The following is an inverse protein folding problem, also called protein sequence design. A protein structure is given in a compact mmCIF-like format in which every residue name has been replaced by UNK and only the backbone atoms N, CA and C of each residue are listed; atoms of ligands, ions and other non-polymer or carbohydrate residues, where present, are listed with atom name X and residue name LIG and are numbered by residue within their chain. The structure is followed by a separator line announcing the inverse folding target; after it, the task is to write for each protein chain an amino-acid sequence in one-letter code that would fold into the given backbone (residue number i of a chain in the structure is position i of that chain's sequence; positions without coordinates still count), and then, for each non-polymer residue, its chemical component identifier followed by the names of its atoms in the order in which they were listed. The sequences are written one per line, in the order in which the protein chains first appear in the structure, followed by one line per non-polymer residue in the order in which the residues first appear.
data_IF_685736615127
#
_entry.id   IF_685736615127
#
_cell.length_a   1.000
_cell.length_b   1.000
_cell.length_c   1.000
_cell.angle_alpha   90.00
_cell.angle_beta   90.00
_cell.angle_gamma   90.00
#
_symmetry.space_group_name_H-M   'P 1'
#
loop_
_entity.id
_entity.type
_entity.pdbx_description
1 polymer ?
#
# COMPACT_ATOMS: atom_id res chain seq x y z
N UNK A 1 8.87 -3.64 3.58
CA UNK A 1 8.35 -4.07 2.66
C UNK A 1 8.05 -5.64 3.38
N UNK A 2 9.72 -6.24 4.11
CA UNK A 2 9.73 -7.40 4.76
C UNK A 2 9.49 -7.26 6.32
N UNK A 3 9.28 -6.23 6.74
CA UNK A 3 8.84 -5.28 8.32
C UNK A 3 10.24 -5.41 9.19
N UNK A 4 11.28 -5.83 8.39
CA UNK A 4 12.44 -5.58 9.56
C UNK A 4 12.83 -4.42 10.00
N UNK A 5 13.55 -4.38 10.94
CA UNK A 5 13.67 -3.20 11.99
C UNK A 5 14.88 -2.40 10.80
N UNK A 6 15.24 -1.10 10.94
CA UNK A 6 15.73 -0.42 10.04
C UNK A 6 17.32 -0.46 10.67
N UNK A 7 18.24 -0.17 10.25
CA UNK A 7 19.45 0.12 11.02
C UNK A 7 19.82 1.25 11.74
N UNK A 8 20.65 1.37 12.49
CA UNK A 8 20.57 2.69 13.62
C UNK A 8 20.87 4.23 12.33
N UNK A 9 20.29 5.26 12.83
CA UNK A 9 19.65 6.50 12.46
C UNK A 9 21.39 6.87 11.57
N UNK A 10 22.79 6.67 12.48
CA UNK A 10 24.02 6.83 12.31
C UNK A 10 24.63 6.18 10.81
N UNK A 11 24.22 5.56 10.74
CA UNK A 11 24.65 4.56 9.56
C UNK A 11 23.85 4.91 8.43
N UNK A 12 22.52 5.48 8.15
CA UNK A 12 21.95 5.85 6.88
C UNK A 12 21.91 7.08 6.86
N UNK A 13 22.08 6.87 5.31
CA UNK A 13 21.37 8.56 5.10
C UNK A 13 19.92 8.56 4.43
N UNK A 14 19.50 9.82 4.28
CA UNK A 14 17.93 10.02 3.48
C UNK A 14 18.36 10.87 2.46
N UNK A 15 17.87 10.29 1.32
CA UNK A 15 17.31 11.51 0.19
C UNK A 15 15.93 11.23 -0.41
N UNK A 16 15.56 12.31 -0.44
CA UNK A 16 14.13 12.51 -1.14
C UNK A 16 14.24 11.49 -2.71
N UNK A 17 13.22 10.89 -3.03
CA UNK A 17 13.17 10.54 -4.15
C UNK A 17 12.46 11.44 -5.50
N UNK A 18 13.46 11.52 -6.68
CA UNK A 18 12.86 12.57 -7.80
C UNK A 18 11.05 12.54 -7.68
N UNK A 19 10.64 11.80 -7.65
CA UNK A 19 9.57 11.45 -7.38
C UNK A 19 8.55 12.03 -6.60
N UNK A 20 8.89 12.01 -5.06
CA UNK A 20 8.31 13.12 -3.95
C UNK A 20 8.90 14.23 -4.26
N UNK A 21 10.37 15.06 -4.65
CA UNK A 21 10.29 16.55 -5.02
C UNK A 21 9.60 16.84 -5.90
N UNK A 22 9.30 16.35 -7.29
CA UNK A 22 8.41 16.86 -8.22
C UNK A 22 6.91 16.48 -7.64
N UNK A 23 6.55 15.49 -7.25
CA UNK A 23 4.70 15.66 -6.93
C UNK A 23 4.71 16.33 -6.20
N UNK A 24 5.57 16.80 -4.98
CA UNK A 24 4.91 17.22 -3.37
C UNK A 24 5.57 19.06 -3.35
N UNK A 25 7.05 18.57 -3.99
CA UNK A 25 7.92 20.19 -3.63
C UNK A 25 7.85 21.30 -4.77
N UNK A 26 7.60 21.05 -6.21
CA UNK A 26 7.81 21.99 -7.18
C UNK A 26 6.76 22.96 -7.18
N UNK A 27 5.90 23.16 -6.87
CA UNK A 27 4.85 24.35 -6.79
C UNK A 27 5.37 25.06 -5.04
N UNK A 28 5.76 24.84 -4.61
CA UNK A 28 5.66 25.00 -2.80
C UNK A 28 6.16 26.17 -2.92
N UNK A 29 6.83 26.96 -3.63
CA UNK A 29 7.03 28.38 -3.42
C UNK A 29 6.36 29.38 -4.45
N UNK A 30 5.11 28.84 -5.30
CA UNK A 30 4.43 29.57 -6.14
C UNK A 30 2.78 30.00 -5.75
N UNK A 31 3.44 30.74 -4.32
CA UNK A 31 1.60 30.51 -3.47
C UNK A 31 0.81 29.71 -3.75
N UNK A 32 0.66 28.37 -3.71
CA UNK A 32 -0.32 27.75 -4.11
C UNK A 32 -0.49 26.84 -2.88
N UNK A 33 0.22 27.04 -1.79
CA UNK A 33 -0.19 26.74 -0.35
C UNK A 33 -0.01 27.83 0.83
N UNK A 34 -0.31 27.84 1.91
CA UNK A 34 -0.76 28.25 2.69
C UNK A 34 0.93 28.17 3.65
N UNK A 35 1.01 29.24 4.16
CA UNK A 35 2.23 29.09 5.22
C UNK A 35 2.10 29.81 7.10
N UNK A 36 2.59 29.20 7.85
CA UNK A 36 2.94 29.66 8.98
C UNK A 36 4.43 29.38 9.70
N UNK A 37 4.32 30.04 10.60
CA UNK A 37 5.52 30.07 11.32
C UNK A 37 6.31 28.92 12.46
N UNK A 38 7.01 28.58 12.15
CA UNK A 38 7.64 27.69 12.78
C UNK A 38 7.72 27.81 14.24
N UNK A 39 8.27 26.74 15.00
CA UNK A 39 8.00 26.49 16.95
C UNK A 39 8.48 28.17 17.01
N UNK A 40 9.85 28.81 16.80
CA UNK A 40 9.92 29.43 17.45
C UNK A 40 10.00 31.22 16.51
N UNK A 41 9.53 30.94 15.57
CA UNK A 41 9.04 32.38 14.57
C UNK A 41 10.23 32.93 13.14
N UNK A 42 11.66 32.04 13.18
CA UNK A 42 12.62 32.19 12.86
C UNK A 42 12.04 31.89 10.97
N UNK A 43 11.48 31.09 11.11
CA UNK A 43 11.23 31.04 9.12
C UNK A 43 9.47 30.31 9.12
N UNK A 44 9.27 29.82 8.11
CA UNK A 44 8.24 29.56 7.73
C UNK A 44 7.91 28.35 7.04
N UNK A 45 7.15 27.80 7.44
CA UNK A 45 6.51 26.30 6.62
C UNK A 45 5.31 26.07 6.12
N UNK A 46 5.16 25.47 5.32
CA UNK A 46 4.07 24.88 4.51
C UNK A 46 2.74 24.31 5.31
N UNK A 47 1.59 25.01 5.35
CA UNK A 47 0.90 23.94 6.23
C UNK A 47 0.44 22.90 5.80
N UNK A 48 0.44 22.83 4.25
CA UNK A 48 0.02 21.50 3.01
C UNK A 48 1.14 21.67 2.32
N UNK A 49 1.25 20.28 1.78
CA UNK A 49 2.28 19.78 0.51
C UNK A 49 1.46 20.23 -0.66
N UNK A 50 2.17 21.06 -1.78
CA UNK A 50 1.35 20.59 -2.97
C UNK A 50 1.15 19.41 -3.85
N UNK A 51 0.27 18.29 -3.81
CA UNK A 51 0.16 17.36 -4.68
C UNK A 51 -0.68 17.57 -6.02
N UNK A 52 1.05 16.81 -7.03
CA UNK A 52 0.05 17.08 -8.24
C UNK A 52 -0.55 15.68 -8.29
N UNK A 53 -0.33 14.35 -7.90
CA UNK A 53 -1.39 13.56 -7.80
C UNK A 53 -1.93 12.99 -6.50
N UNK A 54 -2.95 11.88 -6.39
CA UNK A 54 -3.71 11.54 -5.54
C UNK A 54 -3.04 11.00 -4.45
N UNK A 55 -2.01 11.22 -3.59
CA UNK A 55 -1.09 10.30 -3.34
C UNK A 55 -1.71 9.57 -1.97
N UNK A 56 -2.76 10.18 -1.46
CA UNK A 56 -3.11 9.37 -0.55
C UNK A 56 -3.94 7.96 -0.67
N UNK A 57 -4.80 7.93 -2.05
CA UNK A 57 -5.28 6.67 -2.58
C UNK A 57 -3.81 6.18 -3.09
N UNK A 58 -3.06 6.93 -4.00
CA UNK A 58 -1.84 5.72 -4.82
C UNK A 58 -1.19 4.94 -3.20
N UNK A 59 -0.67 5.62 -2.22
CA UNK A 59 0.37 4.82 -1.42
C UNK A 59 -0.46 4.42 -0.25
N UNK A 60 -2.07 4.68 -0.14
CA UNK A 60 -2.76 4.48 1.32
C UNK A 60 -2.23 5.43 2.55
N UNK A 61 -3.11 5.14 3.61
CA UNK A 61 -2.52 5.63 5.02
C UNK A 61 -2.83 4.49 5.89
N UNK A 62 -1.84 4.41 6.88
CA UNK A 62 -2.14 3.33 7.98
C UNK A 62 -1.71 4.55 9.44
N UNK A 63 -2.27 4.80 10.75
CA UNK A 63 -1.80 5.29 11.29
C UNK A 63 -3.33 4.74 13.08
N UNK A 64 -2.10 5.38 14.05
CA UNK A 64 -2.99 5.06 15.31
C UNK A 64 -3.61 6.44 16.03
N UNK A 65 -4.36 6.60 15.82
CA UNK A 65 -4.10 8.33 17.28
C UNK A 65 -5.19 7.52 18.51
N UNK A 66 -5.47 8.68 19.12
CA UNK A 66 -6.52 8.78 20.53
C UNK A 66 -7.33 8.90 19.96
N UNK A 67 -8.70 7.97 20.08
CA UNK A 67 -10.05 7.71 19.90
C UNK A 67 -10.38 7.32 18.47
N UNK A 68 -9.59 7.43 17.23
CA UNK A 68 -9.36 6.72 15.97
C UNK A 68 -8.24 6.24 15.84
N UNK A 69 -8.88 5.61 14.32
CA UNK A 69 -7.34 4.86 13.72
C UNK A 69 -7.48 5.08 12.36
N UNK A 70 -6.79 4.95 11.36
CA UNK A 70 -6.90 5.15 9.51
C UNK A 70 -6.21 3.68 9.09
N UNK A 71 -7.21 3.30 8.28
CA UNK A 71 -5.63 1.96 7.50
C UNK A 71 -6.46 2.25 5.90
N UNK A 72 -6.12 3.11 5.14
CA UNK A 72 -6.06 3.48 3.49
C UNK A 72 -5.24 2.52 2.45
N UNK A 73 -5.52 1.34 2.26
CA UNK A 73 -4.69 0.63 1.24
C UNK A 73 -4.46 1.67 0.27
N UNK A 74 -3.49 1.19 -0.75
CA UNK A 74 -2.81 1.39 -2.03
C UNK A 74 -3.70 1.14 -2.90
N UNK A 75 -3.53 1.98 -3.86
CA UNK A 75 -4.21 1.67 -5.07
C UNK A 75 -3.68 1.79 -6.16
N UNK A 76 -3.86 1.30 -7.59
CA UNK A 76 -3.21 1.24 -9.12
C UNK A 76 -3.22 2.84 -9.39
N UNK A 77 -2.29 3.07 -10.13
CA UNK A 77 -2.26 4.60 -10.05
C UNK A 77 -2.80 4.83 -11.70
N UNK A 78 -2.71 4.00 -12.91
CA UNK A 78 -3.54 3.84 -13.69
C UNK A 78 -5.18 3.88 -13.95
N UNK A 79 -5.76 3.21 -12.69
CA UNK A 79 -7.22 3.26 -12.61
C UNK A 79 -7.49 4.10 -12.06
N UNK A 80 -6.89 5.05 -10.98
CA UNK A 80 -7.36 6.25 -10.01
C UNK A 80 -7.39 7.24 -11.22
N UNK A 81 -5.99 7.80 -12.00
CA UNK A 81 -5.88 8.39 -12.91
C UNK A 81 -7.08 8.28 -14.21
N UNK A 82 -7.98 7.04 -14.35
CA UNK A 82 -8.62 6.81 -15.38
C UNK A 82 -9.97 7.28 -14.49
N UNK A 83 -9.92 6.91 -12.82
CA UNK A 83 -11.30 7.75 -12.24
C UNK A 83 -11.38 8.73 -12.50
N UNK A 84 -10.41 9.21 -12.54
CA UNK A 84 -10.11 11.29 -12.30
C UNK A 84 -10.56 11.61 -13.95
N UNK A 85 -9.89 11.41 -14.27
CA UNK A 85 -10.74 11.54 -16.41
C UNK A 85 -11.94 11.37 -16.19
N UNK A 86 -12.83 9.99 -15.39
CA UNK A 86 -13.98 10.01 -15.94
C UNK A 86 -14.89 10.81 -15.11
N UNK A 87 -14.17 11.30 -13.72
CA UNK A 87 -15.17 12.17 -13.03
C UNK A 87 -14.86 13.46 -13.79
N UNK A 88 -13.94 14.44 -14.14
CA UNK A 88 -13.62 15.37 -14.84
C UNK A 88 -14.32 15.30 -15.93
N UNK A 89 -14.93 14.54 -16.88
CA UNK A 89 -15.67 14.52 -17.73
C UNK A 89 -17.24 14.54 -17.36
N UNK A 90 -17.63 13.88 -16.16
CA UNK A 90 -19.08 13.82 -15.51
C UNK A 90 -18.89 13.82 -14.11
N UNK A 91 -19.15 15.07 -14.22
CA UNK A 91 -19.14 15.44 -12.17
C UNK A 91 -20.45 14.57 -11.43
N UNK A 92 -21.33 14.46 -12.00
CA UNK A 92 -22.34 13.22 -11.69
C UNK A 92 -22.29 12.03 -12.21
N UNK A 93 -20.96 11.50 -12.18
CA UNK A 93 -20.54 9.71 -12.18
C UNK A 93 -21.51 9.76 -11.37
N UNK A 94 -21.55 7.83 -10.88
CA UNK A 94 -22.33 7.82 -9.84
C UNK A 94 -20.89 6.18 -8.82
N UNK A 95 -20.98 6.78 -7.68
CA UNK A 95 -19.79 5.37 -7.30
C UNK A 95 -20.03 4.19 -7.89
N UNK A 96 -21.17 3.94 -8.25
CA UNK A 96 -21.37 2.42 -8.92
C UNK A 96 -20.31 2.41 -9.74
N UNK A 97 -20.36 3.36 -10.56
CA UNK A 97 -19.47 3.89 -11.90
C UNK A 97 -18.12 4.01 -11.64
N UNK A 98 -17.87 4.46 -11.06
CA UNK A 98 -16.62 4.93 -10.50
C UNK A 98 -15.93 2.89 -9.93
N UNK A 99 -16.91 2.53 -9.39
CA UNK A 99 -16.13 1.15 -8.72
C UNK A 99 -15.68 0.09 -9.63
N UNK A 100 -16.16 0.54 -11.00
CA UNK A 100 -16.11 -0.42 -12.78
C UNK A 100 -14.64 0.00 -13.14
N UNK A 101 -14.40 0.97 -12.45
CA UNK A 101 -12.91 1.96 -12.95
C UNK A 101 -11.83 1.61 -12.25
N UNK A 102 -12.35 1.88 -10.90
CA UNK A 102 -10.99 1.33 -9.46
C UNK A 102 -11.63 0.29 -8.99
N UNK A 103 -10.94 -0.77 -9.52
CA UNK A 103 -11.93 -2.34 -9.25
C UNK A 103 -11.50 -2.48 -7.55
N UNK A 104 -10.80 -2.29 -7.02
CA UNK A 104 -9.89 -2.04 -5.54
C UNK A 104 -8.39 -1.67 -5.33
N UNK A 105 -8.05 -2.03 -4.17
CA UNK A 105 -6.67 -1.66 -3.69
C UNK A 105 -5.53 -2.42 -4.33
N UNK A 106 -4.47 -2.15 -4.79
CA UNK A 106 -2.88 -2.66 -4.95
C UNK A 106 -2.33 -2.62 -4.56
N UNK A 107 -1.76 -3.47 -3.58
CA UNK A 107 -0.57 -3.60 -3.00
C UNK A 107 0.36 -4.15 -3.50
N UNK A 108 2.10 -3.22 -3.18
CA UNK A 108 3.31 -3.25 -3.64
C UNK A 108 4.17 -4.09 -3.37
N UNK A 109 3.33 -5.66 -2.58
CA UNK A 109 3.54 -7.11 -2.56
C UNK A 109 2.91 -8.07 -3.40
N UNK A 110 2.08 -7.38 -3.91
CA UNK A 110 1.15 -8.55 -5.55
C UNK A 110 0.00 -9.06 -4.04
N UNK A 111 -0.02 -10.21 -4.24
CA UNK A 111 -1.21 -11.28 -3.77
C UNK A 111 -2.26 -10.97 -4.69
N UNK A 112 -3.47 -11.66 -4.01
CA UNK A 112 -5.18 -11.84 -4.73
C UNK A 112 -5.38 -11.38 -3.40
N UNK A 113 -6.64 -10.17 -4.07
CA UNK A 113 -8.01 -9.81 -3.56
C UNK A 113 -9.07 -10.47 -3.56
N UNK A 114 -9.65 -11.28 -2.48
CA UNK A 114 -10.97 -12.05 -2.87
C UNK A 114 -11.94 -10.82 -2.68
N UNK A 115 -12.60 -11.04 -3.85
CA UNK A 115 -13.90 -10.16 -4.04
C UNK A 115 -14.74 -10.65 -2.83
N UNK A 116 -15.20 -9.58 -2.14
CA UNK A 116 -16.96 -10.55 -1.51
C UNK A 116 -17.49 -8.55 -1.21
N UNK A 117 -18.73 -8.66 -1.50
CA UNK A 117 -19.68 -7.76 -0.64
C UNK A 117 -19.28 -6.34 0.07
N UNK A 118 -18.20 -7.22 1.03
CA UNK A 118 -17.26 -5.91 2.12
C UNK A 118 -16.34 -5.00 1.38
N UNK A 119 -16.12 -5.16 0.26
CA UNK A 119 -14.98 -4.44 -0.71
C UNK A 119 -16.11 -3.27 -1.35
N UNK A 120 -17.08 -3.51 -1.99
CA UNK A 120 -18.15 -2.04 -2.11
C UNK A 120 -18.62 -1.37 -0.55
N UNK A 121 -19.04 -2.20 0.51
CA UNK A 121 -19.12 -1.54 1.97
C UNK A 121 -17.58 -0.60 2.32
N UNK A 122 -16.80 -0.94 2.43
CA UNK A 122 -15.22 0.05 2.37
C UNK A 122 -15.39 1.25 1.75
N UNK A 123 -15.90 1.02 0.17
CA UNK A 123 -15.92 2.06 -0.71
C UNK A 123 -16.84 3.21 -0.20
N UNK A 124 -18.00 2.56 -0.08
CA UNK A 124 -19.56 3.53 0.36
C UNK A 124 -19.47 3.57 1.65
N UNK A 125 -18.96 3.17 2.38
CA UNK A 125 -19.07 3.41 4.18
C UNK A 125 -18.10 3.63 4.89
N UNK A 126 -17.11 3.82 4.06
CA UNK A 126 -15.32 3.64 4.69
C UNK A 126 -14.99 3.21 5.66
N UNK A 127 -15.59 1.85 6.05
CA UNK A 127 -15.27 1.05 6.46
C UNK A 127 -15.33 -0.38 6.30
N UNK A 128 -14.63 -1.56 6.51
CA UNK A 128 -15.33 -2.61 5.94
C UNK A 128 -13.78 -3.87 6.27
N UNK A 129 -13.87 -5.28 5.53
CA UNK A 129 -13.10 -6.11 5.80
C UNK A 129 -12.63 -6.42 4.48
N UNK A 130 -11.62 -6.27 4.11
CA UNK A 130 -10.29 -6.50 2.69
C UNK A 130 -9.93 -7.93 3.22
N UNK A 131 -9.85 -9.04 2.46
CA UNK A 131 -9.31 -10.06 2.44
C UNK A 131 -8.27 -10.44 1.33
N UNK A 132 -7.08 -10.65 1.76
CA UNK A 132 -5.94 -10.90 0.82
C UNK A 132 -5.26 -12.41 0.91
N UNK A 133 -4.76 -12.68 -0.04
CA UNK A 133 -4.30 -14.49 0.31
C UNK A 133 -2.87 -13.93 -0.91
N UNK A 134 -1.86 -15.00 -0.38
CA UNK A 134 -0.91 -15.27 -0.89
C UNK A 134 -1.08 -15.73 -1.94
N UNK A 135 0.08 -15.88 -3.16
CA UNK A 135 0.08 -16.55 -4.01
C UNK A 135 1.23 -17.91 -3.74
N UNK A 136 0.64 -18.80 -3.96
CA UNK A 136 1.16 -20.24 -3.49
C UNK A 136 0.75 -21.41 -5.05
N UNK A 137 2.03 -21.79 -5.23
CA UNK A 137 2.16 -22.56 -6.66
C UNK A 137 2.81 -23.96 -6.17
N UNK A 138 2.19 -25.35 -6.44
CA UNK A 138 3.12 -26.88 -6.13
C UNK A 138 3.86 -26.85 -7.37
N UNK A 139 4.85 -27.45 -6.83
CA UNK A 139 5.85 -27.49 -8.33
C UNK A 139 6.87 -28.31 -7.43
N UNK A 140 7.03 -29.49 -8.41
CA UNK A 140 8.41 -30.20 -8.33
C UNK A 140 9.58 -29.74 -8.71
N UNK A 141 10.40 -29.78 -7.42
CA UNK A 141 11.73 -28.90 -7.34
C UNK A 141 12.94 -30.27 -7.23
N UNK A 142 14.30 -30.04 -8.01
CA UNK A 142 15.33 -30.71 -7.56
C UNK A 142 16.25 -30.34 -6.52
N UNK A 143 15.76 -30.80 -5.19
CA UNK A 143 17.69 -30.30 -4.58
C UNK A 143 19.01 -31.08 -4.89
N UNK A 144 19.61 -30.59 -4.92
CA UNK A 144 20.89 -31.53 -5.70
C UNK A 144 20.70 -32.29 -6.87
N UNK A 145 22.21 -32.76 -6.89
CA UNK A 145 22.49 -33.54 -8.06
C UNK A 145 21.74 -34.75 -8.50
N UNK A 146 21.05 -35.23 -7.30
CA UNK A 146 20.12 -36.28 -7.19
C UNK A 146 18.84 -36.03 -8.39
N UNK A 147 18.50 -37.69 -8.84
CA UNK A 147 17.42 -37.96 -9.47
C UNK A 147 15.96 -37.35 -8.78
N UNK A 148 15.97 -37.14 -7.30
CA UNK A 148 14.77 -37.44 -6.70
C UNK A 148 14.10 -35.96 -6.70
N UNK A 149 13.18 -35.68 -7.23
CA UNK A 149 12.17 -34.79 -7.15
C UNK A 149 11.33 -34.81 -6.05
N UNK A 150 11.26 -33.84 -5.66
CA UNK A 150 10.32 -33.54 -4.32
C UNK A 150 9.28 -32.15 -4.85
N UNK A 151 7.89 -33.27 -3.81
CA UNK A 151 7.04 -31.85 -4.02
C UNK A 151 7.24 -29.77 -3.77
N UNK A 152 7.14 -29.17 -3.92
CA UNK A 152 7.46 -27.43 -3.09
C UNK A 152 6.26 -27.10 -3.03
N UNK A 153 6.00 -26.22 -2.23
CA UNK A 153 5.21 -25.10 -2.31
C UNK A 153 5.76 -23.82 -2.57
N UNK A 154 5.99 -23.15 -3.56
CA UNK A 154 6.45 -21.97 -3.71
C UNK A 154 5.50 -20.85 -3.46
N UNK A 155 5.73 -19.80 -2.80
CA UNK A 155 4.93 -18.87 -2.58
C UNK A 155 5.81 -17.70 -3.34
N UNK A 156 5.41 -17.03 -4.14
CA UNK A 156 5.58 -15.87 -5.03
C UNK A 156 5.26 -14.45 -4.01
N UNK A 157 3.96 -14.77 -3.93
CA UNK A 157 3.79 -13.56 -2.80
C UNK A 157 2.85 -13.90 -1.56
N UNK A 158 3.33 -12.41 -1.16
CA UNK A 158 2.67 -12.51 0.49
C UNK A 158 2.13 -11.40 0.43
N UNK A 159 0.93 -11.22 1.11
CA UNK A 159 -0.12 -9.70 1.67
C UNK A 159 0.70 -9.05 2.33
N UNK A 160 0.27 -8.18 1.70
CA UNK A 160 1.00 -6.66 2.19
C UNK A 160 0.96 -6.64 3.61
N UNK A 161 2.02 -6.29 4.13
CA UNK A 161 2.38 -5.69 6.12
C UNK A 161 2.55 -7.51 6.78
N UNK A 162 2.74 -8.54 6.28
CA UNK A 162 3.14 -9.95 6.62
C UNK A 162 4.67 -9.74 6.68
N UNK A 163 4.89 -10.25 7.93
CA UNK A 163 6.15 -10.42 8.04
C UNK A 163 6.67 -11.63 7.28
N UNK A 164 7.80 -11.85 6.47
CA UNK A 164 7.96 -13.17 6.11
C UNK A 164 8.60 -14.33 7.38
N UNK A 165 9.42 -13.95 8.05
CA UNK A 165 9.25 -14.70 8.92
C UNK A 165 8.82 -15.20 9.70
N UNK A 166 7.66 -14.18 10.30
CA UNK A 166 6.81 -14.30 11.17
C UNK A 166 6.03 -15.30 10.77
N UNK A 167 5.62 -15.53 9.50
CA UNK A 167 4.40 -16.84 8.33
C UNK A 167 5.74 -17.87 8.27
N UNK A 168 6.76 -17.79 8.41
CA UNK A 168 7.50 -18.99 8.47
C UNK A 168 7.86 -19.43 9.34
N UNK A 169 7.64 -19.09 10.58
CA UNK A 169 7.94 -19.62 12.34
C UNK A 169 6.18 -20.09 12.48
N UNK A 170 5.13 -19.88 12.26
CA UNK A 170 3.79 -19.90 12.17
C UNK A 170 3.98 -21.20 11.55
N UNK A 171 4.09 -21.21 10.04
CA UNK A 171 4.30 -22.43 9.16
C UNK A 171 4.95 -24.02 9.88
N UNK A 172 6.03 -23.47 10.46
CA UNK A 172 6.29 -24.33 10.99
C UNK A 172 5.96 -25.30 12.34
N UNK A 173 5.84 -23.83 13.33
CA UNK A 173 4.59 -24.37 14.38
C UNK A 173 3.27 -25.51 13.83
N UNK A 174 2.65 -24.80 12.66
CA UNK A 174 1.58 -26.19 12.03
C UNK A 174 1.86 -27.14 11.80
N UNK A 175 3.06 -27.12 11.67
CA UNK A 175 3.83 -28.60 11.31
C UNK A 175 3.80 -29.71 12.35
N UNK A 176 5.05 -28.94 13.30
CA UNK A 176 5.23 -29.78 14.57
C UNK A 176 3.60 -30.08 15.56
N UNK A 177 2.41 -29.52 15.31
CA UNK A 177 1.30 -29.59 15.68
C UNK A 177 0.53 -30.94 15.05
N UNK A 178 1.46 -31.23 13.74
CA UNK A 178 0.85 -32.10 13.32
C UNK A 178 -0.86 -31.36 12.44
N UNK A 179 -0.57 -30.16 11.60
CA UNK A 179 -2.14 -29.77 11.44
C UNK A 179 -1.58 -29.58 9.81
#
# INVERSE_FOLDING_TARGET
VDNDPPAAMRYTETRLAPIAHEGFLEEIGSETVSYSNNFDGSQQEPNILPAQLPFLLLNGSSGIAVGMATNIPPHNLGEVVDGLIALIRNKEISDKKLSTIILGPDFPTGGELIYNDSLNEVYQKGRGSIIIRGVIKSEEINLGKGKHKRNALIISELPYQISKAGWIEKLAELVNIGK
#
